data_IF_208741079667
#
_entry.id   IF_208741079667
#
_cell.length_a   1.000
_cell.length_b   1.000
_cell.length_c   1.000
_cell.angle_alpha   90.00
_cell.angle_beta   90.00
_cell.angle_gamma   90.00
#
_symmetry.space_group_name_H-M   'P 1'
#
loop_
_entity.id
_entity.type
_entity.pdbx_description
1 polymer ?
#
# COMPACT_ATOMS: atom_id res chain seq x y z
N UNK A 1 5.94 17.59 13.15
CA UNK A 1 6.14 16.78 13.22
C UNK A 1 5.81 15.68 12.12
N UNK A 2 6.57 14.95 11.31
CA UNK A 2 5.95 14.80 10.22
C UNK A 2 5.97 13.51 10.19
N UNK A 3 5.63 12.39 10.80
CA UNK A 3 5.59 11.28 11.03
C UNK A 3 4.29 10.71 10.80
N UNK A 4 4.26 9.49 9.96
CA UNK A 4 3.21 9.34 9.57
C UNK A 4 2.13 8.16 10.73
N UNK A 5 0.90 8.17 10.93
CA UNK A 5 -0.19 7.76 11.89
C UNK A 5 0.14 6.39 11.95
N UNK A 6 0.33 5.92 12.82
CA UNK A 6 0.55 4.52 13.27
C UNK A 6 -0.53 3.39 12.55
N UNK A 7 -1.54 4.16 12.23
CA UNK A 7 -2.66 3.81 11.40
C UNK A 7 -2.56 2.57 10.13
N UNK A 8 -1.00 3.57 9.74
CA UNK A 8 -0.54 2.76 8.18
C UNK A 8 -0.30 2.07 8.60
N UNK A 9 0.43 1.09 9.70
CA UNK A 9 0.97 -0.09 9.90
C UNK A 9 -0.11 -1.25 9.76
N UNK A 10 0.20 -2.03 8.58
CA UNK A 10 -0.58 -3.28 8.31
C UNK A 10 -0.98 -3.36 6.88
N UNK A 11 -2.11 -4.11 6.63
CA UNK A 11 -2.18 -4.38 5.64
C UNK A 11 -3.00 -3.71 4.76
N UNK A 12 -2.72 -3.48 3.20
CA UNK A 12 -4.16 -2.36 3.19
C UNK A 12 -4.65 -2.82 1.14
N UNK A 13 -5.46 -3.69 0.99
CA UNK A 13 -6.27 -3.83 -0.39
C UNK A 13 -6.39 -2.45 -1.20
N UNK A 14 -6.07 -2.52 -2.34
CA UNK A 14 -6.41 -1.25 -3.40
C UNK A 14 -7.91 -1.44 -3.71
N UNK A 15 -8.75 -0.28 -3.27
CA UNK A 15 -9.78 -0.27 -3.33
C UNK A 15 -10.02 0.41 -4.63
N UNK A 16 -9.61 -0.33 -6.15
CA UNK A 16 -9.46 0.48 -7.51
C UNK A 16 -10.57 1.34 -7.64
N UNK A 17 -11.97 0.94 -7.09
CA UNK A 17 -13.29 1.36 -7.34
C UNK A 17 -13.42 2.72 -6.95
N UNK A 18 -12.70 3.07 -5.93
CA UNK A 18 -12.76 4.18 -5.50
C UNK A 18 -11.70 5.53 -5.88
N UNK A 19 -10.79 4.98 -6.49
CA UNK A 19 -9.58 6.04 -7.07
C UNK A 19 -10.31 6.90 -7.94
N UNK A 20 -9.51 7.90 -7.95
CA UNK A 20 -10.16 9.40 -8.49
C UNK A 20 -9.03 9.72 -9.56
N UNK A 21 -8.89 10.67 -9.89
CA UNK A 21 -8.04 11.22 -11.13
C UNK A 21 -6.68 11.52 -10.50
N UNK A 22 -6.87 11.85 -9.19
CA UNK A 22 -5.48 12.17 -8.47
C UNK A 22 -5.11 11.52 -7.58
N UNK A 23 -6.36 10.46 -7.10
CA UNK A 23 -5.65 9.78 -6.16
C UNK A 23 -5.82 8.40 -6.33
N UNK A 24 -5.41 7.65 -5.00
CA UNK A 24 -5.59 6.24 -4.94
C UNK A 24 -6.28 5.84 -3.85
N UNK A 25 -7.04 4.64 -3.64
CA UNK A 25 -7.72 4.71 -2.33
C UNK A 25 -7.18 3.28 -1.83
N UNK A 26 -6.90 2.83 -0.60
CA UNK A 26 -7.13 1.68 0.17
C UNK A 26 -7.26 1.47 1.30
N UNK A 27 -8.01 0.01 1.43
CA UNK A 27 -8.87 0.20 2.71
C UNK A 27 -8.55 -1.38 3.54
N UNK A 28 -8.71 -1.25 4.43
CA UNK A 28 -8.02 -2.67 5.13
C UNK A 28 -8.81 -3.67 5.00
N UNK A 29 -8.77 -4.84 5.17
CA UNK A 29 -9.25 -6.53 4.44
C UNK A 29 -10.87 -6.39 5.48
N UNK A 30 -11.48 -5.49 6.17
CA UNK A 30 -12.38 -5.43 6.74
C UNK A 30 -13.47 -4.90 6.19
N UNK A 31 -12.81 -4.33 5.11
CA UNK A 31 -14.33 -3.07 3.88
C UNK A 31 -14.84 -4.09 2.96
N UNK A 32 -15.80 -3.99 2.70
CA UNK A 32 -16.37 -5.01 2.10
C UNK A 32 -16.12 -4.33 0.50
N UNK A 33 -15.09 -5.06 0.07
CA UNK A 33 -14.76 -4.98 -0.98
C UNK A 33 -15.93 -5.36 -2.40
N UNK A 34 -16.27 -4.67 -3.09
CA UNK A 34 -17.02 -5.47 -4.45
C UNK A 34 -16.26 -6.67 -4.80
N UNK A 35 -16.76 -7.60 -5.10
CA UNK A 35 -16.09 -8.70 -5.88
C UNK A 35 -15.22 -7.97 -6.95
N UNK A 36 -14.02 -9.31 -7.06
CA UNK A 36 -12.90 -9.19 -7.92
C UNK A 36 -12.09 -10.14 -8.14
N UNK A 37 -11.25 -10.47 -9.27
CA UNK A 37 -10.89 -11.18 -9.46
C UNK A 37 -9.49 -11.76 -8.28
N UNK A 38 -8.80 -10.42 -8.13
CA UNK A 38 -8.07 -10.09 -7.21
C UNK A 38 -7.67 -8.78 -6.94
N UNK A 39 -6.88 -8.32 -5.60
CA UNK A 39 -6.95 -6.96 -5.81
C UNK A 39 -5.20 -6.72 -5.08
N UNK A 40 -4.59 -6.24 -6.05
CA UNK A 40 -3.43 -5.35 -5.16
C UNK A 40 -3.16 -5.08 -3.54
N UNK A 41 -2.41 -5.58 -2.63
CA UNK A 41 -2.35 -5.61 -1.49
C UNK A 41 -0.91 -5.01 -0.89
N UNK A 42 -0.35 -4.25 -0.36
CA UNK A 42 0.58 -3.39 0.76
C UNK A 42 0.45 -4.15 2.32
N UNK A 43 1.60 -3.61 2.53
CA UNK A 43 1.41 -4.08 4.10
C UNK A 43 2.85 -3.13 4.14
N UNK A 44 2.16 -2.41 5.21
CA UNK A 44 3.74 -1.64 6.29
C UNK A 44 4.12 -2.34 7.11
N UNK A 45 5.57 -2.62 7.69
CA UNK A 45 5.41 -2.71 9.09
C UNK A 45 6.32 -2.04 10.19
N UNK A 46 6.05 -2.31 11.16
CA UNK A 46 6.78 -0.59 11.65
C UNK A 46 8.40 -1.35 12.33
N UNK A 47 9.08 -2.23 11.70
CA UNK A 47 10.26 -2.31 11.49
C UNK A 47 10.92 -1.70 9.92
N UNK A 48 10.31 -1.11 9.08
CA UNK A 48 10.94 -0.70 7.88
C UNK A 48 10.22 -1.69 7.05
N UNK A 49 9.77 -2.51 7.09
CA UNK A 49 9.45 -3.85 6.10
C UNK A 49 8.21 -3.67 5.36
N UNK A 50 8.32 -3.38 3.82
CA UNK A 50 7.24 -3.26 2.70
C UNK A 50 7.36 -4.72 2.14
N UNK A 51 5.79 -5.18 2.10
CA UNK A 51 5.46 -6.16 1.52
C UNK A 51 4.29 -5.95 0.24
N UNK A 52 4.49 -6.42 -0.94
CA UNK A 52 3.42 -6.24 -2.24
C UNK A 52 2.82 -7.73 -2.59
N UNK A 53 1.71 -7.74 -2.18
CA UNK A 53 1.13 -9.50 -2.51
C UNK A 53 0.54 -8.97 -3.75
N UNK A 54 1.10 -10.03 -4.56
CA UNK A 54 0.52 -10.12 -5.94
C UNK A 54 -1.00 -10.20 -5.99
N UNK A 55 -2.10 -9.94 -7.37
CA UNK A 55 -3.03 -9.73 -7.65
C UNK A 55 -3.66 -10.46 -8.55
N UNK A 56 -2.98 -11.43 -9.00
CA UNK A 56 -3.08 -12.01 -10.53
C UNK A 56 -4.54 -13.13 -9.98
N UNK A 57 -5.17 -13.83 -11.17
CA UNK A 57 -5.88 -15.06 -10.86
C UNK A 57 -5.48 -15.94 -10.23
N UNK A 58 -4.06 -16.26 -10.61
CA UNK A 58 -3.67 -17.51 -10.14
C UNK A 58 -3.03 -17.21 -9.20
N UNK A 59 -3.96 -16.41 -7.93
CA UNK A 59 -3.07 -15.97 -7.04
C UNK A 59 -2.00 -17.43 -5.56
N UNK A 60 -1.45 -18.39 -6.49
CA UNK A 60 -1.20 -19.18 -6.40
C UNK A 60 -0.32 -18.90 -4.71
N UNK A 61 -0.67 -18.78 -3.69
CA UNK A 61 -0.17 -18.60 -2.77
C UNK A 61 0.68 -17.66 -2.71
N UNK A 62 0.02 -16.66 -3.46
CA UNK A 62 0.73 -15.64 -3.42
C UNK A 62 2.37 -15.29 -2.98
N UNK A 63 3.19 -14.99 -4.37
CA UNK A 63 4.26 -14.65 -4.58
C UNK A 63 4.27 -13.10 -4.16
N UNK A 64 4.88 -13.33 -2.71
CA UNK A 64 4.96 -11.97 -1.96
C UNK A 64 6.15 -11.25 -2.34
N UNK A 65 6.51 -9.95 -2.85
CA UNK A 65 7.97 -9.09 -3.26
C UNK A 65 7.95 -8.31 -1.67
N UNK A 66 9.23 -8.62 -0.85
CA UNK A 66 9.20 -8.26 -0.16
C UNK A 66 10.72 -6.83 -0.06
N UNK A 67 10.30 -5.94 0.49
CA UNK A 67 11.04 -4.86 0.55
C UNK A 67 11.43 -4.10 1.44
N UNK A 68 11.55 -2.76 1.44
CA UNK A 68 11.51 -1.77 2.49
C UNK A 68 11.09 -0.51 2.49
N UNK A 69 10.64 0.34 3.50
CA UNK A 69 9.71 1.78 3.19
C UNK A 69 10.73 3.16 4.31
N UNK A 70 10.62 3.89 3.86
CA UNK A 70 10.99 5.05 4.72
C UNK A 70 10.14 6.06 4.33
N UNK A 71 10.15 6.77 5.65
CA UNK A 71 9.08 8.01 6.06
C UNK A 71 10.48 8.94 5.39
N UNK A 72 9.72 9.86 4.46
CA UNK A 72 11.08 10.98 4.05
C UNK A 72 10.28 12.03 4.95
N UNK A 73 8.98 12.37 5.67
CA UNK A 73 8.65 13.19 5.97
C UNK A 73 7.51 14.01 5.29
N UNK A 74 6.66 14.88 5.45
CA UNK A 74 5.67 15.51 5.08
C UNK A 74 4.64 14.27 4.25
N UNK A 75 4.62 13.38 4.70
CA UNK A 75 3.63 12.07 4.04
C UNK A 75 4.38 11.76 2.94
N UNK A 76 5.62 11.62 2.95
CA UNK A 76 6.40 11.20 1.91
C UNK A 76 6.92 9.64 2.14
N UNK A 77 6.63 8.88 1.20
CA UNK A 77 7.03 7.37 2.13
C UNK A 77 8.04 6.70 0.47
N UNK A 78 9.06 6.42 0.61
CA UNK A 78 9.98 5.75 -0.30
C UNK A 78 9.86 4.80 -0.29
N UNK A 79 9.67 3.50 -1.47
CA UNK A 79 9.67 2.03 -0.84
C UNK A 79 10.31 1.91 -1.95
N UNK A 80 10.83 0.81 -1.71
CA UNK A 80 12.38 0.32 -2.57
C UNK A 80 11.73 -1.54 -2.79
N UNK A 81 12.18 -2.03 -3.35
CA UNK A 81 11.39 -3.38 -3.92
C UNK A 81 13.05 -4.22 -4.64
N UNK A 82 13.48 -4.56 -4.24
CA UNK A 82 15.08 -5.06 -4.92
C UNK A 82 14.28 -6.17 -5.61
N UNK A 83 13.21 -7.10 -5.35
CA UNK A 83 13.01 -8.23 -6.03
C UNK A 83 12.30 -7.52 -7.43
N UNK A 84 12.11 -6.69 -7.68
CA UNK A 84 10.73 -6.00 -8.63
C UNK A 84 12.21 -5.02 -9.91
N UNK A 85 13.43 -5.95 -9.44
CA UNK A 85 14.53 -5.18 -10.24
C UNK A 85 14.98 -3.95 -9.70
N UNK A 86 15.09 -3.72 -8.55
CA UNK A 86 15.74 -2.46 -7.85
C UNK A 86 14.39 -1.24 -7.53
N UNK A 87 13.36 -1.70 -7.86
CA UNK A 87 12.60 -0.33 -8.34
C UNK A 87 12.02 0.58 -7.12
N UNK A 88 12.26 1.40 -7.15
CA UNK A 88 12.06 2.20 -6.23
C UNK A 88 10.95 3.68 -6.98
N UNK A 89 10.11 4.07 -5.65
CA UNK A 89 9.14 5.06 -5.68
C UNK A 89 8.93 5.97 -4.92
N UNK A 90 7.96 6.80 -5.10
CA UNK A 90 7.56 7.52 -3.78
C UNK A 90 5.83 7.50 -3.67
N UNK A 91 5.71 7.29 -2.74
CA UNK A 91 3.85 7.61 -2.12
C UNK A 91 3.88 9.01 -1.30
N UNK A 92 2.92 9.63 -2.12
CA UNK A 92 2.44 11.10 -1.20
C UNK A 92 1.31 10.61 -0.63
N UNK A 93 1.56 9.90 0.55
CA UNK A 93 0.24 9.89 1.50
C UNK A 93 -0.76 11.19 1.82
N UNK A 94 -1.62 11.29 1.13
CA UNK A 94 -2.65 12.17 1.65
C UNK A 94 -3.30 12.07 3.08
N UNK A 95 -4.12 10.73 3.05
CA UNK A 95 -4.68 10.86 4.73
C UNK A 95 -4.19 9.26 5.11
N UNK A 96 -4.67 8.93 6.12
CA UNK A 96 -4.38 7.83 6.77
C UNK A 96 -5.43 7.45 7.88
N UNK A 97 -6.45 7.17 7.78
CA UNK A 97 -7.09 7.33 8.83
C UNK A 97 -8.85 6.19 8.73
N UNK A 98 -9.18 6.16 10.27
CA UNK A 98 -10.54 5.51 9.61
C UNK A 98 -10.97 4.34 8.76
N UNK A 99 -9.25 3.30 8.92
CA UNK A 99 -9.42 2.08 7.88
C UNK A 99 -8.86 2.58 6.30
N UNK A 100 -8.78 3.61 6.16
CA UNK A 100 -8.99 4.47 4.61
C UNK A 100 -7.31 4.95 4.31
N UNK A 101 -6.60 4.58 3.46
CA UNK A 101 -5.37 5.58 3.12
C UNK A 101 -5.55 5.80 1.58
N UNK A 102 -5.16 6.79 1.50
CA UNK A 102 -5.40 8.38 0.26
C UNK A 102 -3.75 8.32 -0.07
N UNK A 103 -3.53 8.03 -1.18
CA UNK A 103 -2.33 8.10 -1.74
C UNK A 103 -2.21 9.37 -3.00
N UNK A 104 -1.65 10.11 -3.46
CA UNK A 104 -1.85 11.12 -4.43
C UNK A 104 -1.22 10.36 -5.65
N UNK A 105 -1.99 10.30 -6.97
CA UNK A 105 -0.92 10.33 -7.78
C UNK A 105 -0.07 10.70 -8.52
#
# INVERSE_FOLDING_TARGET
MSGLPSEIFGVWLHSYEEDTETTMIYRTRDWAFPRSRGRPAVEFRPDGTYVQYGSGPDDRGGQALVGRWQNLGGGRVQITVPEAGGSSFVWQVRSCANGVLTIEK
#
